data_IF_471169457243
#
_entry.id   IF_471169457243
#
_cell.length_a   1.000
_cell.length_b   1.000
_cell.length_c   1.000
_cell.angle_alpha   90.00
_cell.angle_beta   90.00
_cell.angle_gamma   90.00
#
_symmetry.space_group_name_H-M   'P 1'
#
loop_
_entity.id
_entity.type
_entity.pdbx_description
1 polymer ?
#
# COMPACT_ATOMS: atom_id res chain seq x y z
N UNK A 1 -21.23 -0.03 6.29
CA UNK A 1 -20.15 0.10 5.79
C UNK A 1 -20.45 1.18 5.00
N UNK A 2 -20.27 2.59 4.79
CA UNK A 2 -20.55 3.65 3.89
C UNK A 2 -19.58 3.43 2.79
N UNK A 3 -19.23 4.10 1.32
CA UNK A 3 -18.68 3.64 0.13
C UNK A 3 -17.56 4.40 0.85
N UNK A 4 -16.89 5.51 1.67
CA UNK A 4 -15.47 6.11 1.80
C UNK A 4 -14.55 5.02 2.96
N UNK A 5 -15.28 4.68 3.64
CA UNK A 5 -15.40 3.03 4.65
C UNK A 5 -14.80 1.89 3.69
N UNK A 6 -15.70 2.10 2.90
CA UNK A 6 -15.75 0.90 2.23
C UNK A 6 -13.71 1.23 0.71
N UNK A 7 -13.68 2.00 0.36
CA UNK A 7 -12.56 2.42 -0.47
C UNK A 7 -11.34 2.19 0.63
N UNK A 8 -11.41 2.97 1.71
CA UNK A 8 -10.14 2.91 2.51
C UNK A 8 -9.89 1.38 3.24
N UNK A 9 -10.87 0.09 3.42
CA UNK A 9 -10.66 -0.91 3.65
C UNK A 9 -10.14 -1.78 2.78
N UNK A 10 -10.85 -1.46 1.71
CA UNK A 10 -10.07 -1.93 0.08
C UNK A 10 -8.74 -1.56 -0.10
N UNK A 11 -7.94 -0.29 0.21
CA UNK A 11 -6.67 0.26 -0.11
C UNK A 11 -5.64 -0.33 1.29
N UNK A 12 -6.32 -0.59 2.31
CA UNK A 12 -5.40 -1.24 3.21
C UNK A 12 -5.22 -2.37 2.96
N UNK A 13 -6.28 -3.48 2.21
CA UNK A 13 -5.94 -4.84 2.33
C UNK A 13 -5.37 -4.42 0.91
N UNK A 14 -5.10 -4.35 -0.10
CA UNK A 14 -4.26 -3.92 -0.78
C UNK A 14 -2.58 -3.62 -1.01
N UNK A 15 -2.60 -2.61 0.30
CA UNK A 15 -1.08 -2.43 0.66
C UNK A 15 -1.03 -3.96 1.87
N UNK A 16 -2.08 -4.54 2.08
CA UNK A 16 -1.15 -5.63 2.98
C UNK A 16 -1.17 -6.30 1.82
N UNK A 17 -1.62 -6.46 1.13
CA UNK A 17 -1.29 -8.02 0.37
C UNK A 17 -0.41 -7.57 -0.92
N UNK A 18 0.23 -6.76 -1.27
CA UNK A 18 1.31 -6.70 -2.07
C UNK A 18 2.34 -5.82 -1.51
N UNK A 19 1.96 -5.62 0.19
CA UNK A 19 3.12 -4.93 1.03
C UNK A 19 3.88 -3.65 0.62
N UNK A 20 3.26 -2.63 -0.19
CA UNK A 20 3.59 -1.74 -0.19
C UNK A 20 3.30 -0.79 1.07
N UNK A 21 3.96 -0.03 1.01
CA UNK A 21 3.76 1.52 1.94
C UNK A 21 3.24 1.97 1.77
N UNK A 22 2.00 3.34 2.44
CA UNK A 22 1.67 4.39 2.01
C UNK A 22 2.80 5.24 1.11
N UNK A 23 3.68 5.99 1.22
CA UNK A 23 4.68 6.14 0.65
C UNK A 23 4.81 5.68 -0.53
N UNK A 24 4.97 4.12 -0.80
CA UNK A 24 4.94 4.04 -2.35
C UNK A 24 4.06 4.11 -3.43
N UNK A 25 2.76 3.39 -2.52
CA UNK A 25 1.50 4.34 -3.07
C UNK A 25 1.25 5.45 -3.40
N UNK A 26 1.96 6.64 -2.93
CA UNK A 26 1.42 8.03 -2.53
C UNK A 26 2.24 8.40 -3.56
N UNK A 27 3.92 7.83 -4.09
CA UNK A 27 4.57 7.92 -5.57
C UNK A 27 3.79 7.93 -6.17
N UNK A 28 3.20 6.66 -6.62
CA UNK A 28 2.37 6.20 -7.83
C UNK A 28 0.94 7.39 -8.00
N UNK A 29 0.38 7.68 -7.21
CA UNK A 29 -0.77 8.82 -7.48
C UNK A 29 -0.01 9.99 -7.39
N UNK A 30 1.14 10.35 -7.39
CA UNK A 30 1.73 11.57 -7.39
C UNK A 30 1.02 12.91 -6.55
N UNK A 31 1.46 12.29 -4.99
CA UNK A 31 0.93 12.84 -3.94
C UNK A 31 1.80 12.62 -3.31
N UNK A 32 1.50 13.57 -1.54
CA UNK A 32 2.26 13.31 -0.83
C UNK A 32 1.71 11.84 0.38
N UNK A 33 2.90 11.41 0.93
CA UNK A 33 2.49 10.30 2.09
C UNK A 33 1.65 10.87 2.80
N UNK A 34 1.17 12.15 3.70
CA UNK A 34 0.51 12.59 4.39
C UNK A 34 -1.07 13.35 3.87
N UNK A 35 -1.11 13.17 2.59
CA UNK A 35 -2.17 13.55 1.63
C UNK A 35 -3.01 11.18 2.03
N UNK A 36 -2.34 10.58 1.71
CA UNK A 36 -2.66 8.82 1.43
C UNK A 36 -3.02 8.62 3.18
N UNK A 37 -2.30 8.98 4.01
CA UNK A 37 -2.38 8.99 5.39
C UNK A 37 -3.80 9.42 6.04
N UNK A 38 -3.96 11.04 5.24
CA UNK A 38 -5.20 11.59 5.45
C UNK A 38 -6.78 10.78 5.34
N UNK A 39 -6.32 10.47 3.93
CA UNK A 39 -7.30 9.62 3.30
C UNK A 39 -7.75 8.42 4.22
N UNK A 40 -6.54 7.55 4.48
CA UNK A 40 -6.77 6.34 4.84
C UNK A 40 -7.30 6.09 6.22
N UNK A 41 -7.16 7.51 7.03
CA UNK A 41 -7.52 7.84 8.48
C UNK A 41 -8.82 8.71 8.48
N UNK A 42 -9.51 8.72 6.96
CA UNK A 42 -10.77 9.19 6.45
C UNK A 42 -11.24 10.58 7.25
N UNK A 43 -9.87 11.32 7.66
CA UNK A 43 -10.17 12.77 7.70
C UNK A 43 -10.17 13.79 6.24
N UNK A 44 -9.50 12.78 4.84
CA UNK A 44 -9.94 13.52 3.65
C UNK A 44 -10.68 12.44 3.10
N UNK A 45 -11.23 12.61 2.24
CA UNK A 45 -11.97 11.95 1.18
C UNK A 45 -11.03 11.67 0.29
N UNK A 46 -11.47 9.94 -0.78
CA UNK A 46 -10.79 9.64 -1.81
C UNK A 46 -11.83 10.30 -3.07
N UNK A 47 -11.31 10.66 -4.25
CA UNK A 47 -11.92 11.24 -5.25
C UNK A 47 -11.89 10.00 -6.59
N UNK A 48 -13.00 10.03 -6.70
CA UNK A 48 -13.37 9.28 -8.06
C UNK A 48 -11.99 9.03 -9.07
N UNK A 49 -11.38 10.27 -8.95
CA UNK A 49 -10.02 10.38 -9.76
C UNK A 49 -8.76 9.11 -9.19
N UNK A 50 -8.58 10.02 -7.68
CA UNK A 50 -7.78 8.83 -7.02
C UNK A 50 -8.09 7.46 -6.93
N UNK A 51 -9.40 6.80 -7.09
CA UNK A 51 -9.79 5.68 -6.92
C UNK A 51 -9.19 4.93 -8.48
N UNK A 52 -9.52 5.39 -9.51
CA UNK A 52 -9.21 5.27 -10.29
C UNK A 52 -7.66 4.73 -10.82
N UNK A 53 -6.87 6.15 -10.20
CA UNK A 53 -5.61 5.68 -10.13
C UNK A 53 -4.86 4.68 -9.04
N UNK A 54 -5.54 4.33 -7.94
CA UNK A 54 -5.21 3.36 -7.33
C UNK A 54 -5.46 2.29 -7.85
N UNK A 55 -6.85 1.57 -8.68
CA UNK A 55 -7.08 0.79 -9.29
C UNK A 55 -5.92 0.34 -10.32
N UNK A 56 -5.50 1.75 -10.95
CA UNK A 56 -4.01 1.07 -12.18
C UNK A 56 -3.04 0.88 -11.72
N UNK A 57 -3.07 1.38 -10.47
CA UNK A 57 -0.97 1.25 -9.57
C UNK A 57 -1.23 -0.52 -9.51
N UNK A 58 -2.52 -0.61 -8.98
CA UNK A 58 -2.37 -2.38 -8.55
C UNK A 58 -2.93 -2.84 -9.70
N UNK A 59 -2.94 -2.33 -11.28
CA UNK A 59 -3.72 -3.12 -12.07
C UNK A 59 -5.00 -3.95 -12.01
N UNK A 60 -5.92 -3.34 -11.34
CA UNK A 60 -7.34 -4.16 -11.16
C UNK A 60 -8.15 -2.93 -11.79
N UNK A 61 -9.88 -3.65 -11.88
CA UNK A 61 -10.69 -2.29 -12.44
C UNK A 61 -10.73 -1.50 -11.05
N UNK A 62 -11.67 -0.36 -11.42
CA UNK A 62 -11.62 0.78 -10.47
C UNK A 62 -12.93 0.08 -9.59
N UNK A 63 -14.13 -0.72 -10.73
CA UNK A 63 -15.12 -1.22 -9.72
C UNK A 63 -14.42 -2.47 -8.80
N UNK A 64 -13.88 -2.83 -9.09
CA UNK A 64 -13.27 -4.25 -7.79
C UNK A 64 -12.51 -3.45 -6.57
N UNK A 65 -12.23 -2.27 -6.63
CA UNK A 65 -11.68 -1.64 -5.81
C UNK A 65 -12.89 -0.95 -4.94
N UNK A 66 -14.48 -0.55 -5.42
CA UNK A 66 -15.33 0.22 -5.02
C UNK A 66 -16.26 -0.75 -4.80
N UNK A 67 -15.90 -2.15 -5.13
CA UNK A 67 -16.66 -3.60 -4.86
C UNK A 67 -16.68 -3.87 -3.11
N UNK A 68 -14.98 -4.01 -2.95
CA UNK A 68 -14.79 -3.97 -1.27
C UNK A 68 -13.09 -4.08 -1.50
N UNK A 69 -13.04 -4.57 -0.14
CA UNK A 69 -11.15 -5.34 0.26
C UNK A 69 -11.35 -6.90 -0.38
N UNK A 70 -12.43 -7.69 -0.43
CA UNK A 70 -12.44 -9.19 -0.76
C UNK A 70 -12.28 -8.91 -2.23
N UNK A 71 -12.76 -8.55 -2.90
CA UNK A 71 -12.78 -8.15 -4.06
C UNK A 71 -11.56 -7.96 -4.79
N UNK A 72 -11.23 -6.70 -4.33
CA UNK A 72 -9.85 -5.84 -4.69
C UNK A 72 -8.93 -7.11 -4.65
N UNK A 73 -8.46 -7.42 -3.84
CA UNK A 73 -7.45 -8.65 -3.24
C UNK A 73 -7.44 -9.82 -4.43
N UNK A 74 -8.69 -10.39 -4.47
CA UNK A 74 -9.24 -11.44 -5.80
C UNK A 74 -9.07 -10.74 -7.35
N UNK A 75 -8.68 -9.50 -7.56
CA UNK A 75 -8.17 -8.88 -8.37
C UNK A 75 -7.11 -8.86 -8.90
N UNK A 76 -6.36 -8.85 -7.93
CA UNK A 76 -4.74 -8.17 -7.69
C UNK A 76 -3.86 -9.37 -8.78
N UNK A 77 -3.30 -8.96 -9.59
CA UNK A 77 -2.36 -9.99 -10.02
C UNK A 77 -1.37 -10.40 -9.19
N UNK A 78 -1.55 -12.17 -9.43
CA UNK A 78 -0.58 -12.87 -8.93
C UNK A 78 0.97 -12.21 -8.75
N UNK A 79 1.84 -11.83 -9.36
CA UNK A 79 3.26 -11.02 -9.10
C UNK A 79 3.31 -10.12 -8.10
N UNK A 80 1.96 -9.92 -8.09
CA UNK A 80 1.92 -8.38 -7.05
C UNK A 80 1.57 -8.67 -5.57
N UNK A 81 0.83 -9.89 -5.34
CA UNK A 81 1.15 -10.78 -4.46
C UNK A 81 2.16 -10.89 -2.90
N UNK A 82 2.10 -10.56 -2.48
CA UNK A 82 3.51 -10.85 -1.36
C UNK A 82 3.38 -12.24 -1.23
N UNK A 83 4.83 -12.98 -1.15
CA UNK A 83 4.81 -14.22 -1.39
C UNK A 83 5.25 -14.49 0.14
N UNK A 84 4.68 -15.58 0.57
CA UNK A 84 4.35 -15.67 2.21
C UNK A 84 5.76 -16.47 2.48
N UNK A 85 6.87 -15.88 3.07
CA UNK A 85 8.38 -16.77 3.11
C UNK A 85 9.70 -16.46 2.88
N UNK A 86 9.40 -15.03 2.12
CA UNK A 86 10.95 -14.30 2.21
C UNK A 86 11.06 -13.23 3.68
N UNK A 87 11.25 -13.61 4.65
CA UNK A 87 11.51 -13.43 5.91
C UNK A 87 13.18 -12.89 4.94
N UNK A 88 13.16 -11.29 5.81
CA UNK A 88 14.56 -10.67 5.12
C UNK A 88 15.59 -11.39 6.48
N UNK A 89 16.78 -11.82 5.99
CA UNK A 89 18.00 -12.47 6.72
C UNK A 89 17.80 -11.16 8.19
N UNK A 90 17.44 -11.67 9.07
CA UNK A 90 17.69 -11.01 10.37
C UNK A 90 19.00 -10.86 10.55
N UNK A 91 19.86 -9.26 10.67
CA UNK A 91 21.28 -8.92 11.54
C UNK A 91 22.45 -8.95 10.28
N UNK A 92 22.53 -8.38 9.23
CA UNK A 92 24.11 -8.00 9.15
C UNK A 92 24.56 -6.90 9.89
N UNK A 93 24.25 -6.95 11.45
CA UNK A 93 24.94 -5.56 11.95
C UNK A 93 26.74 -6.25 12.01
N UNK A 94 27.21 -5.50 11.15
CA UNK A 94 28.51 -5.64 11.38
C UNK A 94 28.90 -4.95 12.31
N UNK A 95 30.12 -4.82 12.95
CA UNK A 95 30.44 -4.40 14.18
C UNK A 95 32.19 -3.92 13.48
N UNK A 96 32.04 -2.53 13.33
CA UNK A 96 32.81 -1.36 11.70
C UNK A 96 33.91 -1.42 13.69
N UNK A 97 34.54 -1.79 13.99
CA UNK A 97 35.73 -1.37 14.25
C UNK A 97 36.13 0.44 15.04
N UNK A 98 36.41 0.22 16.67
CA UNK A 98 37.31 1.24 17.16
C UNK A 98 38.15 0.51 17.60
N UNK A 99 39.43 0.93 16.52
CA UNK A 99 40.52 1.17 16.72
C UNK A 99 41.11 2.89 16.85
N UNK A 100 42.27 2.76 17.67
CA UNK A 100 43.32 4.41 17.82
C UNK A 100 42.38 5.43 18.29
N UNK A 101 42.71 4.99 19.49
CA UNK A 101 44.17 6.32 20.30
C UNK A 101 44.79 5.58 21.09
N UNK A 102 46.33 5.46 21.11
CA UNK A 102 47.16 5.50 22.05
C UNK A 102 48.62 5.96 21.27
#
# INVERSE_FOLDING_TARGET
MNLEERVRSAVAALLHATGESQTRLADALGVTQAQVSRRQSGTAGWSLSDCEAVAAHYGIDALDLLAGPTRAVEALPAARRRTPGRRPPAGARTPADEETVR
#
